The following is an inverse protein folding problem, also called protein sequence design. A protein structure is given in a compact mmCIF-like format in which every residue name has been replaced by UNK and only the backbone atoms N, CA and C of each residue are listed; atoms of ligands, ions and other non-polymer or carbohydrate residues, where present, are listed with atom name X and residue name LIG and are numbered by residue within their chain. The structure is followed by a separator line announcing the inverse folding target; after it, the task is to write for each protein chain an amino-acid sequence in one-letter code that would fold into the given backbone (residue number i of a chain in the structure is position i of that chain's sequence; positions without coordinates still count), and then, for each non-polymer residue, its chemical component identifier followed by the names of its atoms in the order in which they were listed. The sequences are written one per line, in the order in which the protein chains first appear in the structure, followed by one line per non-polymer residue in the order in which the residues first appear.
data_IF_465827585077
#
_entry.id   IF_465827585077
#
_cell.length_a   1.000
_cell.length_b   1.000
_cell.length_c   1.000
_cell.angle_alpha   90.00
_cell.angle_beta   90.00
_cell.angle_gamma   90.00
#
_symmetry.space_group_name_H-M   'P 1'
#
loop_
_entity.id
_entity.type
_entity.pdbx_description
1 polymer ?
#
# COMPACT_ATOMS: atom_id res chain seq x y z
N UNK A 1 -7.22 -24.26 -17.00
CA UNK A 1 -8.42 -24.18 -15.86
C UNK A 1 -7.33 -23.98 -14.57
N UNK A 2 -7.06 -22.70 -14.22
CA UNK A 2 -6.14 -22.35 -13.12
C UNK A 2 -6.81 -23.31 -11.70
N UNK A 3 -6.66 -23.67 -11.13
CA UNK A 3 -7.57 -24.56 -10.27
C UNK A 3 -7.04 -23.56 -8.69
N UNK A 4 -7.82 -22.83 -8.46
CA UNK A 4 -8.11 -21.74 -7.30
C UNK A 4 -7.43 -22.58 -6.01
N UNK A 5 -6.33 -22.46 -5.54
CA UNK A 5 -5.87 -22.92 -4.81
C UNK A 5 -6.38 -22.30 -3.08
N UNK A 6 -7.28 -22.80 -2.50
CA UNK A 6 -8.14 -22.63 -1.57
C UNK A 6 -7.54 -22.06 -0.46
N UNK A 7 -6.13 -22.14 -0.02
CA UNK A 7 -5.60 -21.39 0.70
C UNK A 7 -5.35 -19.59 0.42
N UNK A 8 -5.56 -19.20 -0.75
CA UNK A 8 -4.91 -17.81 -1.57
C UNK A 8 -5.99 -17.26 -1.04
N UNK A 9 -6.37 -15.91 -0.99
CA UNK A 9 -7.33 -15.09 -0.78
C UNK A 9 -7.71 -14.28 -1.68
N UNK A 10 -8.75 -14.21 -2.05
CA UNK A 10 -8.93 -13.14 -3.62
C UNK A 10 -8.19 -11.92 -2.88
N UNK A 11 -7.53 -11.28 -3.97
CA UNK A 11 -6.61 -10.17 -3.67
C UNK A 11 -7.23 -8.74 -4.19
N UNK A 12 -6.97 -7.92 -4.10
CA UNK A 12 -7.78 -6.53 -4.67
C UNK A 12 -7.17 -6.08 -6.07
N UNK A 13 -6.05 -6.25 -6.32
CA UNK A 13 -5.48 -6.11 -7.55
C UNK A 13 -5.40 -7.31 -8.78
N UNK A 14 -5.88 -7.45 -10.17
CA UNK A 14 -5.29 -8.15 -10.73
C UNK A 14 -4.01 -7.94 -12.03
N UNK A 15 -4.12 -8.74 -12.66
CA UNK A 15 -2.18 -8.55 -13.76
C UNK A 15 -2.91 -7.74 -14.46
N UNK A 16 -2.17 -6.40 -14.79
CA UNK A 16 -2.29 -5.57 -15.91
C UNK A 16 -2.96 -4.36 -14.60
N UNK A 17 -3.14 -3.95 -13.42
CA UNK A 17 -3.77 -3.16 -12.89
C UNK A 17 -2.52 -1.80 -12.42
N UNK A 18 -3.08 -0.95 -12.67
CA UNK A 18 -2.10 0.61 -12.34
C UNK A 18 -2.17 0.47 -10.59
N UNK A 19 -0.91 0.40 -9.87
CA UNK A 19 -0.72 0.36 -8.54
C UNK A 19 0.73 1.93 -8.20
N UNK A 20 0.40 2.43 -7.26
CA UNK A 20 1.60 2.52 -6.35
C UNK A 20 2.12 1.64 -5.52
N UNK A 21 3.52 1.75 -5.17
CA UNK A 21 4.14 0.31 -4.32
C UNK A 21 5.10 1.04 -3.33
N UNK A 22 5.05 0.94 -2.17
CA UNK A 22 6.07 1.18 -0.83
C UNK A 22 7.14 0.44 -1.46
N UNK A 23 8.51 1.29 -1.74
CA UNK A 23 9.66 1.07 -1.83
C UNK A 23 10.53 1.20 -0.46
N UNK A 24 11.85 1.09 -0.37
CA UNK A 24 12.66 1.61 0.78
C UNK A 24 13.15 2.71 0.50
N UNK A 25 12.54 3.62 2.15
CA UNK A 25 12.25 4.89 2.28
C UNK A 25 13.37 5.68 1.20
N UNK A 26 13.27 7.05 1.45
CA UNK A 26 14.10 7.85 0.42
C UNK A 26 15.65 8.32 1.38
N UNK A 27 16.76 7.85 0.90
CA UNK A 27 17.64 7.75 1.39
C UNK A 27 18.03 9.56 2.01
N UNK A 28 17.31 10.24 0.93
CA UNK A 28 17.55 11.85 1.52
C UNK A 28 17.00 12.63 2.55
N UNK A 29 15.85 12.06 2.27
CA UNK A 29 14.72 12.90 3.62
C UNK A 29 14.33 11.91 4.62
N UNK A 30 14.77 10.73 4.10
CA UNK A 30 14.05 9.27 5.13
C UNK A 30 12.64 8.58 5.46
N UNK A 31 12.08 9.95 4.34
CA UNK A 31 10.42 9.31 4.41
C UNK A 31 10.27 8.10 3.09
N UNK A 32 8.79 8.15 3.32
CA UNK A 32 8.66 6.66 2.61
C UNK A 32 8.32 7.31 1.43
N UNK A 33 8.56 6.01 0.39
CA UNK A 33 9.17 6.13 -1.16
C UNK A 33 7.88 5.39 -1.88
N UNK A 34 7.30 6.04 -2.65
CA UNK A 34 5.88 5.44 -3.57
C UNK A 34 6.00 5.19 -4.84
N UNK A 35 6.31 4.00 -5.42
CA UNK A 35 6.50 4.47 -7.01
C UNK A 35 5.47 3.29 -7.65
N UNK A 36 5.27 4.24 -8.77
CA UNK A 36 4.32 3.61 -9.71
C UNK A 36 4.99 2.30 -10.57
N UNK A 37 3.56 2.04 -10.82
CA UNK A 37 4.10 0.65 -11.88
C UNK A 37 2.54 -0.12 -11.91
N UNK A 38 2.61 -1.13 -12.59
CA UNK A 38 1.68 -2.51 -12.97
C UNK A 38 1.88 -3.72 -12.04
N UNK A 39 1.20 -4.11 -11.86
CA UNK A 39 0.64 -5.72 -11.38
C UNK A 39 1.27 -6.34 -12.43
N UNK A 40 2.32 -7.79 -12.53
CA UNK A 40 2.63 -8.20 -13.65
C UNK A 40 2.06 -9.77 -13.28
N UNK A 41 1.83 -10.42 -11.99
CA UNK A 41 1.50 -11.14 -11.77
C UNK A 41 0.78 -11.54 -10.41
N UNK A 42 -0.07 -11.93 -10.36
CA UNK A 42 -0.43 -12.46 -8.51
C UNK A 42 -0.13 -13.89 -8.55
N UNK A 43 0.22 -14.03 -7.25
CA UNK A 43 0.65 -15.44 -6.70
C UNK A 43 1.38 -15.88 -7.42
N UNK A 44 2.45 -15.24 -8.10
CA UNK A 44 4.07 -15.52 -8.69
C UNK A 44 4.93 -16.34 -7.84
N UNK A 45 4.92 -17.39 -8.08
CA UNK A 45 6.05 -17.88 -7.49
C UNK A 45 7.77 -17.28 -7.66
N UNK A 46 8.27 -17.48 -6.13
CA UNK A 46 9.34 -16.88 -5.40
C UNK A 46 10.46 -17.55 -6.02
N UNK A 47 10.31 -18.64 -6.39
CA UNK A 47 11.91 -19.40 -6.46
C UNK A 47 12.64 -19.50 -5.46
N UNK A 48 13.86 -19.55 -5.29
CA UNK A 48 14.61 -20.26 -4.16
C UNK A 48 14.46 -21.11 -3.72
N UNK A 49 15.24 -21.37 -2.30
CA UNK A 49 15.49 -22.77 -1.12
C UNK A 49 14.13 -22.39 -0.80
N UNK A 50 12.97 -23.18 -0.43
CA UNK A 50 11.85 -23.57 0.29
C UNK A 50 11.85 -23.48 1.90
N UNK A 51 12.72 -23.86 2.70
CA UNK A 51 13.20 -23.64 3.78
C UNK A 51 14.37 -23.20 4.51
N UNK A 52 14.05 -22.36 5.53
CA UNK A 52 15.35 -21.87 5.94
C UNK A 52 15.67 -22.31 7.24
N UNK A 53 16.45 -22.12 7.89
CA UNK A 53 17.38 -22.97 9.47
C UNK A 53 18.10 -21.66 10.10
N UNK A 54 18.42 -21.01 11.09
CA UNK A 54 18.89 -20.34 12.16
C UNK A 54 19.15 -21.12 13.25
N UNK A 55 20.39 -21.34 13.79
CA UNK A 55 20.18 -21.96 14.88
C UNK A 55 19.37 -23.21 14.45
N UNK A 56 18.72 -23.91 16.00
CA UNK A 56 17.85 -25.04 15.85
C UNK A 56 16.15 -24.69 15.60
N UNK A 57 15.79 -23.18 14.92
CA UNK A 57 14.96 -23.26 14.40
C UNK A 57 14.61 -22.88 12.71
N UNK A 58 14.03 -24.16 12.35
CA UNK A 58 13.76 -24.24 10.62
C UNK A 58 12.37 -23.61 10.47
N UNK A 59 12.02 -23.92 9.16
CA UNK A 59 10.93 -22.97 8.65
C UNK A 59 10.81 -23.19 7.35
N UNK A 60 9.77 -23.11 6.70
CA UNK A 60 9.58 -23.25 5.20
C UNK A 60 9.03 -21.43 4.83
N UNK A 61 9.99 -21.03 3.50
CA UNK A 61 9.63 -19.67 3.11
C UNK A 61 8.00 -19.93 2.01
N UNK A 62 7.18 -18.91 2.40
CA UNK A 62 6.29 -18.72 0.98
C UNK A 62 6.83 -19.15 -0.48
N UNK A 63 6.26 -20.11 -0.76
CA UNK A 63 6.23 -20.17 -2.39
C UNK A 63 5.77 -19.47 -3.22
N UNK A 64 4.45 -18.12 -2.86
CA UNK A 64 4.14 -17.21 -3.51
C UNK A 64 3.71 -15.90 -2.59
N UNK A 65 3.90 -14.90 -3.59
CA UNK A 65 3.60 -13.38 -2.70
C UNK A 65 2.18 -13.02 -3.39
N UNK A 66 1.30 -12.07 -2.77
CA UNK A 66 0.53 -12.01 -3.24
C UNK A 66 0.72 -10.85 -4.93
N UNK A 67 1.57 -10.35 -5.02
CA UNK A 67 1.91 -9.23 -6.27
C UNK A 67 3.57 -9.92 -6.46
N UNK A 68 4.00 -9.72 -8.18
CA UNK A 68 4.25 -8.88 -8.42
C UNK A 68 4.46 -7.30 -9.37
N UNK A 69 5.42 -7.04 -9.18
CA UNK A 69 5.12 -5.25 -9.54
C UNK A 69 5.96 -4.96 -10.61
N UNK A 70 5.93 -4.39 -11.97
CA UNK A 70 7.02 -3.86 -12.53
C UNK A 70 6.39 -2.48 -12.47
N UNK A 71 7.99 -1.33 -12.18
CA UNK A 71 7.86 -0.47 -11.87
C UNK A 71 7.79 0.29 -12.90
N UNK A 72 7.06 1.86 -12.96
CA UNK A 72 7.69 3.05 -14.07
C UNK A 72 8.87 3.36 -14.08
N UNK A 73 9.72 3.38 -13.05
CA UNK A 73 11.32 3.97 -13.12
C UNK A 73 11.81 2.62 -13.22
N UNK A 74 11.73 1.31 -13.97
CA UNK A 74 12.41 0.16 -14.16
C UNK A 74 12.22 -0.80 -13.14
N UNK A 75 12.84 -1.82 -13.33
CA UNK A 75 12.87 -3.14 -12.63
C UNK A 75 11.66 -3.74 -12.21
N UNK A 76 11.76 -4.47 -11.23
CA UNK A 76 10.51 -4.97 -10.54
C UNK A 76 10.66 -5.43 -9.04
N UNK A 77 9.50 -5.60 -8.23
CA UNK A 77 9.49 -5.47 -7.00
C UNK A 77 8.02 -6.55 -6.46
N UNK A 78 8.62 -7.72 -5.86
CA UNK A 78 7.65 -8.35 -4.70
C UNK A 78 6.91 -7.41 -3.72
N UNK A 79 5.39 -7.81 -3.80
CA UNK A 79 4.40 -6.67 -2.64
C UNK A 79 4.16 -8.43 -1.93
N UNK A 80 4.75 -8.39 -0.74
CA UNK A 80 4.44 -9.67 0.39
C UNK A 80 3.34 -9.82 0.65
N UNK A 81 2.24 -8.18 0.90
CA UNK A 81 0.91 -8.44 1.40
C UNK A 81 0.21 -7.76 0.58
N UNK A 82 -1.13 -8.35 0.47
CA UNK A 82 -2.26 -7.12 0.11
C UNK A 82 -2.49 -6.29 1.15
N UNK A 83 -2.32 -5.18 1.08
CA UNK A 83 -2.00 -4.01 2.36
C UNK A 83 -2.08 -2.87 2.11
N UNK A 84 -3.07 -2.10 2.02
CA UNK A 84 -2.85 -0.67 1.73
C UNK A 84 -1.35 0.37 2.58
N UNK A 85 -0.64 -0.26 2.94
CA UNK A 85 1.07 0.10 3.49
C UNK A 85 1.57 -0.61 2.49
N UNK A 86 1.77 -0.95 1.68
CA UNK A 86 2.80 -1.46 0.95
C UNK A 86 2.21 -1.39 -0.49
N UNK A 87 1.00 -1.88 -1.00
CA UNK A 87 0.43 -1.31 -2.14
C UNK A 87 -1.02 -0.56 -2.51
N UNK A 88 -1.35 -0.23 -3.42
CA UNK A 88 -2.27 1.17 -3.33
C UNK A 88 -2.87 1.11 -5.00
N UNK A 89 -4.04 1.65 -5.02
CA UNK A 89 -4.21 1.80 -6.65
C UNK A 89 -3.25 3.01 -7.14
N UNK A 90 -2.83 3.20 -8.61
CA UNK A 90 -2.11 4.40 -8.56
C UNK A 90 -3.18 5.72 -8.34
N UNK A 91 -2.41 6.47 -7.91
CA UNK A 91 -3.08 7.72 -7.75
C UNK A 91 -3.83 7.93 -5.82
N UNK A 92 -3.72 6.79 -5.22
CA UNK A 92 -4.35 6.76 -4.05
C UNK A 92 -3.06 6.67 -3.00
N UNK A 93 -1.68 6.17 -3.56
CA UNK A 93 -0.44 6.98 -2.39
C UNK A 93 -0.31 8.12 -1.42
N UNK A 94 -0.15 8.28 -0.46
CA UNK A 94 -0.29 8.69 0.40
C UNK A 94 0.16 10.43 -0.37
N UNK A 95 -0.72 11.43 -0.11
CA UNK A 95 -0.64 13.08 -0.52
C UNK A 95 0.61 13.54 0.75
N UNK A 96 0.72 13.17 2.09
CA UNK A 96 1.64 13.87 2.86
C UNK A 96 2.99 12.55 2.99
N UNK A 97 4.08 13.12 2.46
CA UNK A 97 5.14 11.78 3.22
C UNK A 97 5.59 11.93 4.48
N UNK A 98 5.55 10.94 5.01
CA UNK A 98 5.87 10.16 6.35
C UNK A 98 7.08 9.89 6.98
N UNK A 99 7.84 10.00 8.08
CA UNK A 99 9.20 9.26 8.61
C UNK A 99 8.03 7.96 9.27
N UNK A 100 7.95 6.60 8.73
CA UNK A 100 7.51 6.12 8.83
C UNK A 100 6.50 5.28 7.97
N UNK A 101 5.29 4.80 8.87
CA UNK A 101 4.37 3.92 7.87
C UNK A 101 3.21 4.87 7.96
N UNK A 102 2.52 5.50 6.65
CA UNK A 102 1.34 6.47 6.56
C UNK A 102 0.31 5.68 6.80
N UNK A 103 -0.33 6.51 7.74
CA UNK A 103 -1.70 5.96 8.29
C UNK A 103 -2.91 5.46 7.39
N UNK A 104 -3.79 4.67 7.60
CA UNK A 104 -5.16 4.45 6.33
C UNK A 104 -5.36 5.57 6.62
N UNK A 105 -6.07 6.10 7.45
CA UNK A 105 -6.79 7.32 7.02
C UNK A 105 -5.69 8.66 6.96
N UNK A 106 -6.07 9.68 6.08
CA UNK A 106 -5.76 10.62 5.62
C UNK A 106 -6.52 11.90 5.46
N UNK A 107 -6.22 12.75 5.88
CA UNK A 107 -7.47 14.12 5.75
C UNK A 107 -6.25 15.09 4.62
N UNK A 108 -7.27 15.63 3.43
CA UNK A 108 -6.72 16.24 2.39
C UNK A 108 -7.20 17.44 2.15
N UNK A 109 -6.69 18.75 1.46
CA UNK A 109 -7.67 19.85 0.91
C UNK A 109 -8.06 19.13 -0.02
N UNK A 110 -9.15 19.28 -0.69
CA UNK A 110 -9.58 19.44 -2.01
C UNK A 110 -9.70 20.57 -2.77
N UNK A 111 -10.03 20.38 -4.21
CA UNK A 111 -9.59 21.70 -5.03
C UNK A 111 -10.42 22.57 -4.64
N UNK A 112 -11.95 22.35 -4.31
CA UNK A 112 -12.56 23.55 -4.18
C UNK A 112 -12.43 24.16 -2.82
N UNK A 113 -11.12 23.93 -1.92
CA UNK A 113 -11.07 24.29 -0.49
C UNK A 113 -11.29 23.38 0.46
N UNK A 114 -12.50 22.99 0.16
CA UNK A 114 -13.09 21.66 1.65
C UNK A 114 -12.07 20.77 1.82
N UNK A 115 -12.61 19.64 3.04
CA UNK A 115 -11.55 18.77 3.58
C UNK A 115 -12.22 17.33 2.95
N UNK A 116 -11.60 16.50 3.02
CA UNK A 116 -11.78 15.19 2.35
C UNK A 116 -10.61 13.89 3.01
N UNK A 117 -11.22 13.24 3.93
CA UNK A 117 -10.65 12.08 4.68
C UNK A 117 -10.57 10.84 3.45
N UNK A 118 -9.54 10.44 3.01
CA UNK A 118 -9.21 9.41 2.58
C UNK A 118 -9.02 8.50 3.43
N UNK A 119 -9.73 6.72 3.24
CA UNK A 119 -9.41 5.59 3.26
C UNK A 119 -8.68 4.56 2.33
N UNK A 120 -7.33 4.71 2.98
CA UNK A 120 -6.22 3.59 1.85
C UNK A 120 -6.40 2.72 1.92
N UNK A 121 -7.26 2.27 2.94
CA UNK A 121 -7.95 0.41 2.60
C UNK A 121 -8.54 0.36 1.85
N UNK A 122 -9.88 1.00 2.01
CA UNK A 122 -11.25 0.57 1.03
C UNK A 122 -11.31 1.87 -0.34
N UNK A 123 -10.43 2.83 -0.57
CA UNK A 123 -10.12 3.58 -1.69
C UNK A 123 -11.20 4.35 -1.55
N UNK A 124 -11.80 4.71 -1.12
CA UNK A 124 -12.93 5.84 -0.19
C UNK A 124 -12.63 6.93 -0.29
N UNK A 125 -13.48 7.97 -0.47
CA UNK A 125 -13.11 9.76 -0.12
C UNK A 125 -14.67 9.97 0.73
N UNK A 126 -14.38 10.48 1.43
CA UNK A 126 -15.77 11.40 2.52
C UNK A 126 -15.27 12.89 2.36
N UNK A 127 -16.30 13.66 2.06
CA UNK A 127 -16.25 14.88 2.80
C UNK A 127 -16.18 15.04 4.01
N UNK A 128 -15.28 16.02 4.64
CA UNK A 128 -15.98 15.84 6.45
C UNK A 128 -16.65 17.88 6.08
N UNK A 129 -17.35 17.72 6.93
CA UNK A 129 -18.55 18.80 6.98
C UNK A 129 -17.73 19.09 8.55
N UNK A 130 -17.09 20.41 8.37
CA UNK A 130 -16.47 20.83 9.51
C UNK A 130 -17.91 21.67 10.02
N UNK A 131 -18.09 21.11 11.21
CA UNK A 131 -19.73 21.70 12.10
C UNK A 131 -18.35 23.37 12.81
N UNK A 132 -18.82 23.72 12.41
CA UNK A 132 -18.18 25.72 12.77
C UNK A 132 -18.88 25.64 14.39
N UNK A 133 -19.03 24.54 15.08
CA UNK A 133 -20.01 24.65 16.44
C UNK A 133 -19.00 25.11 17.50
N UNK A 134 -17.33 25.38 17.69
CA UNK A 134 -16.41 25.74 18.46
C UNK A 134 -15.99 26.77 18.57
N UNK A 135 -16.14 27.76 17.91
CA UNK A 135 -16.44 29.43 18.80
C UNK A 135 -17.11 29.74 19.94
N UNK A 136 -16.69 29.10 21.19
CA UNK A 136 -16.78 29.65 22.65
C UNK A 136 -15.34 29.64 23.15
N UNK A 137 -14.96 30.75 23.51
CA UNK A 137 -15.15 32.04 24.34
C UNK A 137 -14.14 31.34 25.71
N UNK A 138 -13.28 31.92 26.24
CA UNK A 138 -12.86 32.32 27.07
C UNK A 138 -11.89 33.23 27.10
N UNK A 139 -12.40 34.35 26.92
CA UNK A 139 -11.79 35.94 27.46
C UNK A 139 -11.79 36.59 28.88
N UNK A 140 -10.79 35.78 29.76
CA UNK A 140 -10.86 36.55 31.26
C UNK A 140 -9.56 36.75 31.57
#
# INVERSE_FOLDING_TARGET
RLVEDPARARLRFAAGDAVAVRIRNREEDGLENWVQGAVTAVWPSIGGQATWQVGEVSGRFPEAVPYKVSLRAGGWVYCHRDHFTLIRREGWEPKTRTSGISKRMETIKAADGGMEKLDHQTERRKRVVVDDDLASDDTE
#
